data_IF_846084372375
#
_entry.id   IF_846084372375
#
_cell.length_a   1.000
_cell.length_b   1.000
_cell.length_c   1.000
_cell.angle_alpha   90.00
_cell.angle_beta   90.00
_cell.angle_gamma   90.00
#
_symmetry.space_group_name_H-M   'P 1'
#
loop_
_entity.id
_entity.type
_entity.pdbx_description
1 polymer ?
#
# COMPACT_ATOMS: atom_id res chain seq x y z
N UNK A 1 15.87 -20.99 -4.38
CA UNK A 1 15.20 -19.53 -4.09
C UNK A 1 16.46 -18.57 -5.27
N UNK A 2 15.84 -17.97 -6.54
CA UNK A 2 16.46 -17.62 -7.48
C UNK A 2 16.72 -15.44 -6.57
N UNK A 3 17.68 -14.94 -6.71
CA UNK A 3 17.54 -13.77 -5.86
C UNK A 3 16.65 -12.45 -6.15
N UNK A 4 16.08 -12.93 -7.11
CA UNK A 4 15.06 -12.41 -7.83
C UNK A 4 13.23 -12.48 -6.87
N UNK A 5 13.40 -13.67 -6.57
CA UNK A 5 11.86 -13.95 -5.57
C UNK A 5 11.92 -13.90 -4.53
N UNK A 6 13.22 -13.67 -3.60
CA UNK A 6 13.62 -13.41 -2.17
C UNK A 6 12.92 -12.05 -2.05
N UNK A 7 13.74 -11.38 -3.10
CA UNK A 7 13.62 -9.89 -3.09
C UNK A 7 12.25 -9.44 -3.23
N UNK A 8 11.16 -9.81 -3.82
CA UNK A 8 9.61 -9.72 -3.95
C UNK A 8 9.55 -10.21 -2.72
N UNK A 9 9.71 -11.13 -2.00
CA UNK A 9 8.91 -12.27 -1.32
C UNK A 9 8.94 -11.17 0.25
N UNK A 10 10.33 -10.24 0.20
CA UNK A 10 10.73 -9.19 1.03
C UNK A 10 9.72 -8.63 1.28
N UNK A 11 9.65 -8.09 -0.08
CA UNK A 11 8.97 -6.53 -0.19
C UNK A 11 7.61 -6.44 0.06
N UNK A 12 6.52 -7.64 -0.33
CA UNK A 12 5.64 -7.98 -0.07
C UNK A 12 5.09 -8.36 1.37
N UNK A 13 6.45 -8.93 2.19
CA UNK A 13 6.25 -9.12 3.58
C UNK A 13 5.96 -8.30 3.88
N UNK A 14 6.72 -7.10 3.66
CA UNK A 14 6.83 -6.22 4.46
C UNK A 14 5.62 -5.23 4.14
N UNK A 15 5.63 -4.81 3.36
CA UNK A 15 4.09 -4.03 2.81
C UNK A 15 3.03 -5.22 3.37
N UNK A 16 2.83 -6.11 3.76
CA UNK A 16 1.81 -6.09 4.42
C UNK A 16 1.94 -6.38 6.17
N UNK A 17 2.85 -6.18 6.31
CA UNK A 17 3.23 -6.40 7.67
C UNK A 17 3.01 -4.34 7.77
N UNK A 18 3.35 -3.60 7.65
CA UNK A 18 3.11 -2.11 7.32
C UNK A 18 1.34 -1.95 7.52
N UNK A 19 0.44 -2.87 6.41
CA UNK A 19 -0.73 -2.60 6.62
C UNK A 19 -1.07 -2.99 7.84
N UNK A 20 -0.56 -4.25 8.50
CA UNK A 20 -1.19 -5.16 9.42
C UNK A 20 -0.92 -3.97 10.74
N UNK A 21 0.12 -3.49 10.39
CA UNK A 21 0.54 -2.48 12.08
C UNK A 21 -0.30 -1.24 11.81
N UNK A 22 -0.77 -0.97 10.43
CA UNK A 22 -1.53 0.31 10.68
C UNK A 22 -3.21 -0.08 10.72
N UNK A 23 -3.77 -1.04 10.31
CA UNK A 23 -4.83 -1.68 10.78
C UNK A 23 -5.29 -1.10 12.32
N UNK A 24 -4.81 -1.48 13.15
CA UNK A 24 -5.37 -1.10 14.34
C UNK A 24 -5.43 0.21 14.80
N UNK A 25 -4.19 1.01 14.76
CA UNK A 25 -3.90 2.25 14.85
C UNK A 25 -5.10 3.51 14.14
N UNK A 26 -5.59 3.43 13.12
CA UNK A 26 -6.33 3.80 11.85
C UNK A 26 -7.46 4.49 12.44
N UNK A 27 -8.24 3.41 13.20
CA UNK A 27 -9.88 3.92 14.01
C UNK A 27 -9.63 5.21 15.08
N UNK A 28 -8.09 4.84 15.27
CA UNK A 28 -7.77 6.28 16.68
C UNK A 28 -7.27 7.69 15.82
N UNK A 29 -6.56 7.55 14.85
CA UNK A 29 -6.15 8.70 14.17
C UNK A 29 -6.90 10.07 14.21
N UNK A 30 -8.25 9.49 13.30
CA UNK A 30 -9.01 10.51 13.23
C UNK A 30 -10.10 10.79 14.50
N UNK A 31 -10.23 9.84 15.43
CA UNK A 31 -10.24 10.60 16.74
C UNK A 31 -9.62 11.02 17.26
N UNK A 32 -8.34 11.02 17.59
CA UNK A 32 -7.58 12.36 18.22
C UNK A 32 -7.09 13.30 17.51
N UNK A 33 -7.35 13.34 16.13
CA UNK A 33 -6.85 14.73 15.48
C UNK A 33 -8.37 15.37 15.36
N UNK A 34 -9.26 14.89 15.09
CA UNK A 34 -10.33 15.21 14.93
C UNK A 34 -11.58 15.46 15.79
N UNK A 35 -10.72 16.64 16.78
CA UNK A 35 -11.33 16.81 17.84
C UNK A 35 -12.73 17.16 18.22
N UNK A 36 -13.86 17.33 16.71
CA UNK A 36 -14.97 18.23 16.71
C UNK A 36 -15.85 17.38 15.33
N UNK A 37 -15.76 16.40 15.35
CA UNK A 37 -16.95 16.09 14.29
C UNK A 37 -17.53 14.25 14.70
N UNK A 38 -18.64 14.54 13.61
CA UNK A 38 -18.87 12.52 13.03
C UNK A 38 -17.95 11.95 13.02
N UNK A 39 -17.38 11.27 13.97
CA UNK A 39 -16.32 10.08 14.13
C UNK A 39 -16.64 9.01 12.85
N UNK A 40 -18.02 8.79 12.70
CA UNK A 40 -18.59 7.21 12.07
C UNK A 40 -18.31 7.98 10.45
N UNK A 41 -18.80 9.32 10.15
CA UNK A 41 -18.40 10.18 8.83
C UNK A 41 -17.15 9.91 8.28
N UNK A 42 -15.87 10.71 9.42
CA UNK A 42 -14.42 10.86 9.15
C UNK A 42 -14.12 9.40 8.94
N UNK A 43 -14.07 8.37 10.09
CA UNK A 43 -13.65 7.29 9.20
C UNK A 43 -13.78 6.53 8.26
N UNK A 44 -15.17 6.56 7.93
CA UNK A 44 -15.59 6.08 7.06
C UNK A 44 -15.02 6.58 5.47
N UNK A 45 -15.21 8.20 5.80
CA UNK A 45 -14.35 8.85 4.42
C UNK A 45 -12.96 8.53 4.48
N UNK A 46 -11.99 8.50 5.41
CA UNK A 46 -10.68 7.86 5.68
C UNK A 46 -10.79 7.23 5.06
N UNK A 47 -10.97 5.40 4.98
CA UNK A 47 -11.23 4.39 4.38
C UNK A 47 -11.37 4.38 2.49
N UNK A 48 -12.82 5.02 2.85
CA UNK A 48 -13.03 5.37 1.53
C UNK A 48 -12.18 5.72 0.14
N UNK A 49 -11.27 7.37 1.34
CA UNK A 49 -10.43 7.80 0.20
C UNK A 49 -9.10 6.93 -0.27
N UNK A 50 -8.64 5.72 0.97
CA UNK A 50 -7.50 4.83 0.85
C UNK A 50 -8.39 3.72 -0.36
N UNK A 51 -9.30 3.31 -0.20
CA UNK A 51 -9.76 2.45 -1.34
C UNK A 51 -10.20 3.12 -2.45
N UNK A 52 -10.56 4.60 -2.95
CA UNK A 52 -10.39 4.88 -3.95
C UNK A 52 -9.19 5.75 -5.08
N UNK A 53 -8.36 6.34 -3.97
CA UNK A 53 -6.96 6.10 -4.40
C UNK A 53 -6.11 4.66 -4.77
N UNK A 54 -6.57 3.56 -4.47
CA UNK A 54 -6.11 2.34 -4.61
C UNK A 54 -6.75 2.03 -6.11
N UNK A 55 -8.18 2.05 -6.09
CA UNK A 55 -8.83 1.80 -6.84
C UNK A 55 -8.09 2.65 -8.32
N UNK A 56 -7.88 3.88 -8.06
CA UNK A 56 -7.71 4.48 -9.73
C UNK A 56 -6.23 4.53 -9.89
N UNK A 57 -5.17 4.37 -8.89
CA UNK A 57 -3.63 4.01 -9.43
C UNK A 57 -3.13 2.52 -9.27
N UNK A 58 -4.22 1.80 -8.42
CA UNK A 58 -4.12 0.27 -9.07
C UNK A 58 -3.72 0.05 -10.93
N UNK A 59 -4.52 0.30 -11.77
CA UNK A 59 -3.88 0.18 -13.62
C UNK A 59 -3.37 0.96 -13.70
N UNK A 60 -3.11 1.98 -12.91
CA UNK A 60 -1.78 3.20 -13.59
C UNK A 60 -0.44 2.35 -13.18
N UNK A 61 -0.31 2.18 -12.03
CA UNK A 61 0.75 1.60 -11.84
C UNK A 61 0.75 -0.11 -12.27
N UNK A 62 0.10 -0.66 -12.45
CA UNK A 62 0.13 -1.79 -13.32
C UNK A 62 0.61 -1.62 -14.58
N UNK A 63 0.27 -0.90 -15.29
CA UNK A 63 0.67 -0.59 -16.93
C UNK A 63 1.98 0.02 -16.54
N UNK A 64 2.63 0.89 -15.85
CA UNK A 64 3.84 1.37 -15.31
C UNK A 64 4.67 0.72 -15.17
N UNK A 65 4.45 -0.18 -14.52
CA UNK A 65 5.41 -1.68 -14.07
C UNK A 65 5.39 -2.36 -15.03
N UNK A 66 4.92 -2.85 -15.98
CA UNK A 66 4.88 -3.10 -17.45
C UNK A 66 6.01 -2.56 -18.82
N UNK A 67 5.85 -1.28 -18.61
CA UNK A 67 7.26 -0.40 -19.10
C UNK A 67 8.35 -0.02 -18.70
N UNK A 68 8.39 0.29 -17.35
CA UNK A 68 9.32 0.53 -16.56
C UNK A 68 9.99 -0.55 -15.53
N UNK A 69 9.48 -2.03 -16.20
CA UNK A 69 10.03 -3.26 -14.89
C UNK A 69 9.19 -2.95 -13.60
N UNK A 70 9.08 -4.18 -13.76
CA UNK A 70 8.21 -4.34 -11.94
C UNK A 70 8.91 -4.41 -10.47
N UNK A 71 10.41 -4.35 -10.64
CA UNK A 71 11.27 -4.63 -9.55
C UNK A 71 11.43 -2.75 -9.49
N UNK A 72 11.64 -1.84 -10.14
CA UNK A 72 11.96 -0.35 -9.77
C UNK A 72 10.79 0.18 -9.12
N UNK A 73 9.73 -0.26 -9.95
CA UNK A 73 8.43 0.20 -8.97
C UNK A 73 7.77 -0.60 -7.60
N UNK A 74 8.41 -1.88 -7.49
CA UNK A 74 8.10 -2.19 -6.44
C UNK A 74 8.87 -1.62 -5.27
N UNK A 75 9.53 -1.25 -5.54
CA UNK A 75 11.14 0.02 -4.31
C UNK A 75 10.13 1.26 -4.38
N UNK A 76 10.23 2.03 -5.40
CA UNK A 76 9.15 2.97 -4.91
C UNK A 76 7.74 3.05 -4.22
N UNK A 77 7.05 2.10 -4.40
CA UNK A 77 5.69 1.68 -3.61
C UNK A 77 6.52 1.14 -2.27
N UNK A 78 7.35 0.41 -1.89
CA UNK A 78 7.64 1.02 -0.38
C UNK A 78 8.55 2.23 -0.04
N UNK A 79 9.39 2.78 -1.14
CA UNK A 79 9.83 3.56 -0.41
C UNK A 79 8.69 5.03 -0.11
N UNK A 80 7.59 5.31 -1.04
CA UNK A 80 6.49 5.88 -0.85
C UNK A 80 5.59 5.46 0.70
N UNK A 81 5.55 4.13 1.13
CA UNK A 81 4.81 3.52 2.08
C UNK A 81 5.41 4.44 3.28
N UNK A 82 7.19 4.10 3.58
CA UNK A 82 8.02 4.66 4.28
C UNK A 82 7.79 6.27 4.39
N UNK A 83 7.44 6.90 3.84
CA UNK A 83 7.33 8.09 3.37
C UNK A 83 5.70 8.89 4.21
N UNK A 84 4.64 7.91 3.52
CA UNK A 84 3.16 7.72 4.23
C UNK A 84 3.63 7.66 6.03
N UNK A 85 4.31 6.60 6.24
CA UNK A 85 4.13 6.24 7.59
C UNK A 85 4.81 6.97 8.22
N UNK A 86 6.17 8.02 8.10
CA UNK A 86 6.89 9.26 8.35
C UNK A 86 5.75 10.29 8.94
N UNK A 87 4.62 10.56 7.30
CA UNK A 87 3.89 11.71 7.44
C UNK A 87 2.93 11.68 8.01
N UNK A 88 2.46 10.19 8.66
CA UNK A 88 1.09 10.05 9.07
C UNK A 88 1.61 9.81 10.59
N UNK A 89 2.80 9.49 11.17
CA UNK A 89 3.82 9.82 12.38
C UNK A 89 3.79 11.18 12.93
N UNK A 90 3.42 12.36 12.17
CA UNK A 90 3.94 13.47 12.11
C UNK A 90 2.74 14.73 12.10
N UNK A 91 2.08 14.11 11.37
CA UNK A 91 0.46 14.87 11.13
C UNK A 91 -0.26 15.59 12.00
N UNK A 92 -0.07 16.81 11.99
CA UNK A 92 -0.46 17.39 13.67
C UNK A 92 -2.11 17.84 13.09
N UNK A 93 -2.41 17.36 12.14
CA UNK A 93 -4.05 18.12 11.74
C UNK A 93 -5.04 17.07 10.83
N UNK A 94 -6.12 17.13 10.74
CA UNK A 94 -7.01 16.04 10.19
C UNK A 94 -6.73 16.26 8.44
N UNK A 95 -6.74 17.92 8.01
CA UNK A 95 -6.03 17.34 6.56
C UNK A 95 -4.76 16.99 6.25
N UNK A 96 -4.25 17.13 7.05
CA UNK A 96 -2.97 16.27 6.38
C UNK A 96 -2.63 14.43 7.19
N UNK A 97 -3.44 13.89 7.75
CA UNK A 97 -3.88 12.87 7.98
C UNK A 97 -4.70 12.25 6.43
N UNK A 98 -5.19 13.30 5.87
CA UNK A 98 -6.13 12.72 4.64
C UNK A 98 -5.12 12.73 3.62
N UNK A 99 -3.98 13.88 3.57
CA UNK A 99 -3.27 13.61 2.39
C UNK A 99 -2.01 12.46 2.52
N UNK A 100 -1.82 12.56 3.35
CA UNK A 100 -1.18 11.04 4.03
C UNK A 100 -2.03 9.73 3.48
N UNK A 101 -3.12 9.57 3.66
CA UNK A 101 -4.10 8.79 3.38
C UNK A 101 -4.05 8.49 1.77
N UNK A 102 -4.41 9.85 1.31
CA UNK A 102 -4.23 9.58 -0.33
C UNK A 102 -2.69 8.89 -0.74
N UNK A 103 -1.74 9.40 -0.27
CA UNK A 103 -0.25 8.98 -0.75
C UNK A 103 -0.40 7.02 -0.12
N UNK A 104 -0.94 7.11 0.92
CA UNK A 104 -0.97 5.96 1.17
C UNK A 104 -1.96 4.65 0.62
N UNK A 105 -2.96 4.98 -0.27
CA UNK A 105 -3.83 4.51 -1.09
C UNK A 105 -2.57 4.66 -2.41
N UNK A 106 -1.84 5.56 -2.44
CA UNK A 106 -1.42 5.37 -3.98
C UNK A 106 -0.17 4.33 -3.63
N UNK A 107 0.19 4.32 -2.87
CA UNK A 107 1.80 3.49 -2.63
C UNK A 107 0.96 2.31 -2.36
N UNK A 108 0.02 2.21 -1.72
CA UNK A 108 -0.35 0.74 -1.44
C UNK A 108 -0.92 0.04 -2.93
N UNK A 109 -1.60 0.63 -3.75
CA UNK A 109 -1.67 0.30 -5.08
C UNK A 109 -0.60 -0.51 -5.47
N UNK A 110 0.66 -0.30 -5.22
CA UNK A 110 1.87 -1.44 -5.53
C UNK A 110 1.62 -2.78 -5.54
N UNK A 111 0.74 -3.29 -4.38
CA UNK A 111 0.71 -4.75 -3.93
C UNK A 111 -0.19 -5.26 -5.15
N UNK A 112 -0.73 -4.32 -6.42
CA UNK A 112 -1.15 -5.04 -7.61
C UNK A 112 -0.16 -5.73 -8.42
N UNK A 113 1.14 -4.81 -8.21
CA UNK A 113 2.03 -5.35 -9.46
C UNK A 113 2.74 -6.30 -8.69
N UNK A 114 2.68 -6.74 -7.18
CA UNK A 114 3.39 -8.12 -6.84
C UNK A 114 2.75 -9.30 -6.70
N UNK A 115 1.54 -9.64 -7.18
CA UNK A 115 0.86 -10.43 -7.63
C UNK A 115 1.01 -11.32 -9.34
N UNK A 116 1.05 -10.14 -9.64
CA UNK A 116 1.35 -10.39 -11.58
C UNK A 116 2.98 -10.70 -11.66
N UNK A 117 3.57 -10.25 -11.22
CA UNK A 117 5.48 -10.15 -10.93
C UNK A 117 5.56 -11.86 -10.25
N UNK A 118 4.87 -12.31 -9.14
CA UNK A 118 5.78 -13.46 -8.69
C UNK A 118 5.22 -14.61 -9.77
N UNK A 119 3.65 -14.34 -10.59
CA UNK A 119 3.40 -15.74 -11.54
C UNK A 119 4.47 -15.57 -12.59
N UNK A 120 4.86 -14.21 -13.02
CA UNK A 120 5.87 -14.24 -14.33
C UNK A 120 6.87 -14.72 -13.87
N UNK A 121 7.68 -14.70 -12.68
CA UNK A 121 8.94 -15.12 -12.44
C UNK A 121 8.71 -16.33 -11.94
N UNK A 122 7.38 -17.45 -12.16
CA UNK A 122 7.26 -18.64 -11.65
C UNK A 122 6.79 -19.34 -12.41
N UNK A 123 7.91 -20.67 -13.15
CA UNK A 123 7.77 -21.91 -14.04
C UNK A 123 6.10 -22.04 -13.48
N UNK A 124 5.25 -22.37 -15.20
CA UNK A 124 4.16 -23.15 -15.44
C UNK A 124 3.86 -24.01 -13.96
N UNK A 125 4.87 -25.00 -14.20
CA UNK A 125 4.65 -26.11 -12.95
C UNK A 125 4.87 -25.84 -11.88
N UNK A 126 5.22 -24.98 -10.95
CA UNK A 126 5.48 -24.27 -9.76
C UNK A 126 4.04 -23.37 -9.71
N UNK A 127 3.10 -22.69 -10.43
CA UNK A 127 2.79 -21.72 -10.02
C UNK A 127 1.17 -21.69 -9.16
N UNK A 128 0.80 -22.88 -8.99
CA UNK A 128 -0.44 -23.40 -7.87
C UNK A 128 0.23 -23.56 -6.76
N UNK A 129 1.67 -23.65 -6.51
CA UNK A 129 2.68 -24.13 -5.02
C UNK A 129 2.47 -23.08 -4.51
N UNK A 130 2.81 -22.16 -5.09
CA UNK A 130 3.27 -21.01 -4.36
C UNK A 130 2.48 -19.84 -4.23
N UNK A 131 1.15 -19.99 -4.31
CA UNK A 131 -0.48 -19.50 -4.05
C UNK A 131 -1.08 -20.40 -2.71
N UNK A 132 -0.57 -21.02 -2.24
CA UNK A 132 -0.90 -22.27 -1.26
C UNK A 132 -1.71 -23.86 -1.78
#
# INVERSE_FOLDING_TARGET
MTKQLAIILATVALAATGIGLTMPVLPDLPRDVGRSGDLGWQYGSFLALYALMQFLFAPLLGALSDRFGRRPLLLLALAGATVDYLFMAFAPTLPLLFLGRAISGITGAGSAVAAPYITDITSEPERARRFG
#
